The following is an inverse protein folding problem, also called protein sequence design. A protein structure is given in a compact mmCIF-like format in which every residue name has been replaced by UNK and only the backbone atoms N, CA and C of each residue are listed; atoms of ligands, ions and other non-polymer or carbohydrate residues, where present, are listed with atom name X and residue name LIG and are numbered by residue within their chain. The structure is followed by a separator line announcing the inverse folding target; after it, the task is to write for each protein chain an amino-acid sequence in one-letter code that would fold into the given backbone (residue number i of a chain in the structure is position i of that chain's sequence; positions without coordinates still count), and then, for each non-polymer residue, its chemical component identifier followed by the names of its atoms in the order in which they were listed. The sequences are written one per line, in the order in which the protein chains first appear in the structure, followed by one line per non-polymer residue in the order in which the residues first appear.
data_IF_627384715114
#
_entry.id   IF_627384715114
#
_cell.length_a   1.000
_cell.length_b   1.000
_cell.length_c   1.000
_cell.angle_alpha   90.00
_cell.angle_beta   90.00
_cell.angle_gamma   90.00
#
_symmetry.space_group_name_H-M   'P 1'
#
loop_
_entity.id
_entity.type
_entity.pdbx_description
1 polymer ?
#
# COMPACT_ATOMS: atom_id res chain seq x y z
N UNK A 1 -7.20 10.13 -24.13
CA UNK A 1 -6.83 10.03 -23.89
C UNK A 1 -7.43 9.16 -23.96
N UNK A 2 -7.60 8.63 -23.45
CA UNK A 2 -7.45 8.39 -23.02
C UNK A 2 -6.99 7.41 -22.39
N UNK A 3 -6.88 7.22 -21.69
CA UNK A 3 -6.67 6.67 -21.67
C UNK A 3 -6.77 7.20 -20.43
N UNK A 4 -6.74 7.28 -20.01
CA UNK A 4 -6.94 7.85 -18.86
C UNK A 4 -7.31 7.11 -18.22
N UNK A 5 -8.26 6.65 -18.34
CA UNK A 5 -9.07 6.07 -17.60
C UNK A 5 -9.03 5.25 -17.06
N UNK A 6 -8.19 4.13 -17.19
CA UNK A 6 -7.67 3.31 -17.14
C UNK A 6 -6.90 3.42 -16.10
N UNK A 7 -6.18 4.07 -16.12
CA UNK A 7 -5.47 4.37 -15.31
C UNK A 7 -5.81 3.70 -13.74
N UNK A 8 -6.37 4.59 -14.01
CA UNK A 8 -7.12 5.05 -12.10
C UNK A 8 -7.04 3.53 -11.48
N UNK A 9 -7.02 2.54 -11.89
CA UNK A 9 -7.63 1.58 -11.45
C UNK A 9 -6.48 1.29 -10.63
N UNK A 10 -5.32 1.45 -10.99
CA UNK A 10 -4.50 1.03 -10.16
C UNK A 10 -3.46 1.81 -9.67
N UNK A 11 -3.55 2.16 -9.63
CA UNK A 11 -2.61 3.26 -8.66
C UNK A 11 -1.29 2.62 -8.67
N UNK A 12 -0.73 2.17 -8.70
CA UNK A 12 0.28 1.54 -8.08
C UNK A 12 0.76 1.67 -8.17
N UNK A 13 1.40 1.61 -8.26
CA UNK A 13 2.97 1.52 -8.04
C UNK A 13 3.47 1.10 -7.88
N UNK A 14 3.27 0.11 -7.47
CA UNK A 14 4.31 -0.75 -7.24
C UNK A 14 5.03 -1.76 -8.09
N UNK A 15 5.11 -1.23 -8.18
CA UNK A 15 6.77 -2.09 -8.84
C UNK A 15 6.82 -3.24 -8.71
N UNK A 16 7.05 -3.89 -7.86
CA UNK A 16 7.05 -4.71 -7.51
C UNK A 16 6.52 -5.71 -7.84
N UNK A 17 5.47 -5.69 -7.25
CA UNK A 17 4.57 -6.59 -7.57
C UNK A 17 4.81 -7.92 -7.74
N UNK A 18 5.22 -7.92 -7.58
CA UNK A 18 5.46 -9.42 -8.06
C UNK A 18 4.70 -10.14 -6.72
N UNK A 19 4.81 -9.40 -5.72
CA UNK A 19 4.25 -9.65 -4.33
C UNK A 19 3.27 -10.35 -4.93
N UNK A 20 2.85 -9.74 -4.97
CA UNK A 20 0.83 -9.90 -4.82
C UNK A 20 0.68 -10.79 -5.89
N UNK A 21 1.10 -11.36 -6.48
CA UNK A 21 0.34 -12.54 -7.41
C UNK A 21 -0.38 -13.12 -6.61
N UNK A 22 -0.54 -13.53 -5.32
CA UNK A 22 -1.16 -14.07 -5.02
C UNK A 22 -2.52 -14.02 -4.69
N UNK A 23 -2.83 -12.60 -5.14
CA UNK A 23 -4.42 -12.82 -5.21
C UNK A 23 -4.71 -13.47 -4.37
N UNK A 24 -4.70 -14.10 -3.16
CA UNK A 24 -5.41 -14.55 -2.24
C UNK A 24 -5.83 -14.09 -1.07
N UNK A 25 -6.51 -13.95 -0.71
CA UNK A 25 -7.11 -12.84 0.45
C UNK A 25 -6.87 -13.52 1.99
N UNK A 26 -6.42 -14.65 1.91
CA UNK A 26 -5.98 -15.33 3.08
C UNK A 26 -4.96 -14.94 3.56
N UNK A 27 -4.57 -14.87 4.78
CA UNK A 27 -3.18 -14.54 5.61
C UNK A 27 -2.04 -15.57 5.19
N UNK A 28 -0.97 -15.17 4.72
CA UNK A 28 0.19 -16.34 4.99
C UNK A 28 1.00 -16.37 5.79
N UNK A 29 2.21 -17.08 6.13
CA UNK A 29 2.65 -16.88 7.19
C UNK A 29 3.98 -16.18 7.01
N UNK A 30 4.15 -15.01 7.32
CA UNK A 30 5.26 -13.72 7.58
C UNK A 30 6.28 -14.13 7.44
N UNK A 31 7.93 -13.88 7.02
CA UNK A 31 9.43 -14.37 6.68
C UNK A 31 9.60 -13.78 8.47
N UNK A 32 10.43 -14.51 8.57
CA UNK A 32 11.19 -14.12 9.67
C UNK A 32 11.50 -12.84 9.72
N UNK A 33 11.19 -12.27 10.78
CA UNK A 33 11.54 -11.20 11.07
C UNK A 33 10.44 -10.06 11.03
N UNK A 34 9.37 -10.71 10.50
CA UNK A 34 8.29 -9.82 10.41
C UNK A 34 7.36 -10.34 11.41
N UNK A 35 6.55 -9.37 12.00
CA UNK A 35 5.60 -9.90 12.75
C UNK A 35 3.84 -9.10 12.08
N UNK A 36 3.13 -10.13 12.70
CA UNK A 36 1.70 -9.28 11.75
C UNK A 36 1.68 -8.16 12.51
N UNK A 37 1.96 -7.39 13.37
CA UNK A 37 1.55 -6.79 14.56
C UNK A 37 2.58 -5.43 13.71
N UNK A 38 3.71 -5.58 13.75
CA UNK A 38 4.09 -4.93 13.28
C UNK A 38 4.37 -4.12 12.16
N UNK A 39 3.92 -5.15 11.06
CA UNK A 39 3.52 -4.92 9.70
C UNK A 39 2.18 -4.10 9.88
N UNK A 40 1.34 -4.75 10.76
CA UNK A 40 -0.25 -3.72 10.82
C UNK A 40 -0.20 -2.91 11.69
N UNK A 41 0.80 -2.40 12.39
CA UNK A 41 0.99 -1.07 12.99
C UNK A 41 1.97 0.28 12.03
N UNK A 42 2.72 -0.45 11.13
CA UNK A 42 3.37 0.58 9.95
C UNK A 42 2.52 1.16 9.04
N UNK A 43 1.74 0.23 8.80
CA UNK A 43 0.20 -0.14 7.35
C UNK A 43 -0.03 1.31 7.92
N UNK A 44 -0.70 1.06 8.96
CA UNK A 44 -1.68 2.00 9.54
C UNK A 44 -1.22 3.15 9.83
N UNK A 45 0.09 3.11 10.25
CA UNK A 45 1.22 4.59 9.81
C UNK A 45 1.32 5.28 8.76
N UNK A 46 1.46 4.27 7.83
CA UNK A 46 1.74 4.92 6.04
C UNK A 46 0.53 5.35 5.75
N UNK A 47 -0.43 4.66 5.73
CA UNK A 47 -2.24 5.10 5.37
C UNK A 47 -2.14 6.24 5.93
N UNK A 48 -1.97 6.73 7.16
CA UNK A 48 -2.28 7.77 7.73
C UNK A 48 -1.71 8.89 7.48
N UNK A 49 -0.04 8.57 6.84
CA UNK A 49 0.57 9.34 6.22
C UNK A 49 0.37 9.75 4.74
N UNK A 50 -0.43 8.99 4.11
CA UNK A 50 -0.63 8.99 2.77
C UNK A 50 -1.81 9.82 2.52
N UNK A 51 -3.02 9.49 3.79
CA UNK A 51 -4.16 10.36 3.83
C UNK A 51 -4.12 11.86 3.92
N UNK A 52 -2.75 12.19 4.58
CA UNK A 52 -2.69 13.50 5.11
C UNK A 52 -1.85 14.29 4.04
N UNK A 53 -1.91 13.68 2.49
CA UNK A 53 -1.57 14.82 1.50
C UNK A 53 -0.14 15.34 1.64
N UNK A 54 1.06 14.70 2.83
CA UNK A 54 1.97 14.85 2.46
C UNK A 54 2.90 14.37 1.81
N UNK A 55 2.59 14.42 0.61
CA UNK A 55 3.46 13.69 -1.03
C UNK A 55 5.42 13.72 -0.57
N UNK A 56 5.86 14.74 0.03
CA UNK A 56 7.08 14.06 0.24
C UNK A 56 7.46 13.08 1.75
N UNK A 57 6.56 13.82 2.58
CA UNK A 57 6.47 12.34 4.01
C UNK A 57 6.21 11.11 3.50
N UNK A 58 4.97 10.92 2.56
CA UNK A 58 4.91 9.46 1.89
C UNK A 58 6.10 8.70 0.96
N UNK A 59 6.17 9.57 -0.01
CA UNK A 59 7.67 9.54 -0.80
C UNK A 59 8.56 9.07 -0.15
N UNK A 60 9.02 9.48 1.12
CA UNK A 60 10.38 9.27 1.84
C UNK A 60 10.31 7.77 2.46
N UNK A 61 8.88 7.03 2.37
CA UNK A 61 8.84 6.04 2.95
C UNK A 61 8.49 4.70 2.26
N UNK A 62 9.02 5.13 1.04
CA UNK A 62 9.34 4.25 0.17
C UNK A 62 10.92 3.46 -0.23
N UNK A 63 11.20 2.33 -0.64
CA UNK A 63 12.65 2.11 -0.77
C UNK A 63 13.34 3.13 -1.49
N UNK A 64 14.73 3.29 -1.55
CA UNK A 64 15.64 4.19 -1.97
C UNK A 64 15.21 4.02 -3.77
N UNK A 65 15.18 2.31 -3.97
CA UNK A 65 15.45 2.26 -5.82
C UNK A 65 13.86 2.51 -5.83
N UNK A 66 13.05 2.63 -5.30
CA UNK A 66 11.71 2.96 -5.87
C UNK A 66 11.08 4.27 -6.00
N UNK A 67 12.02 5.52 -5.55
CA UNK A 67 11.32 6.97 -4.94
C UNK A 67 11.40 7.78 -6.53
N UNK A 68 12.16 7.13 -7.05
CA UNK A 68 12.12 7.83 -8.39
C UNK A 68 10.90 8.05 -9.35
N UNK A 69 10.20 6.99 -8.78
CA UNK A 69 8.88 6.48 -9.72
C UNK A 69 7.90 6.67 -8.89
N UNK A 70 8.29 7.19 -7.54
CA UNK A 70 7.31 8.03 -6.71
C UNK A 70 6.95 9.40 -7.34
N UNK A 71 5.86 10.17 -8.16
CA UNK A 71 5.78 11.57 -8.22
C UNK A 71 4.52 11.84 -8.12
N UNK A 72 4.10 13.01 -7.90
CA UNK A 72 2.72 13.25 -7.44
C UNK A 72 1.44 13.10 -8.40
N UNK A 73 1.96 12.67 -9.54
CA UNK A 73 1.44 12.29 -10.93
C UNK A 73 0.35 10.80 -9.98
N UNK A 74 1.59 10.13 -9.49
CA UNK A 74 0.99 8.89 -9.32
C UNK A 74 0.33 9.02 -7.86
N UNK A 75 0.44 10.14 -7.04
CA UNK A 75 -0.33 10.27 -5.95
C UNK A 75 -1.46 10.80 -6.00
N UNK A 76 -1.86 11.94 -6.90
CA UNK A 76 -3.13 12.31 -7.20
C UNK A 76 -3.93 11.41 -7.51
N UNK A 77 -4.51 10.64 -8.46
CA UNK A 77 -5.18 9.75 -7.90
C UNK A 77 -5.91 9.04 -7.06
N UNK A 78 -5.12 8.41 -6.27
CA UNK A 78 -5.34 8.10 -5.21
C UNK A 78 -5.95 9.62 -4.04
N UNK A 79 -5.61 10.57 -3.97
CA UNK A 79 -5.79 11.76 -3.45
C UNK A 79 -7.20 11.93 -4.09
N UNK A 80 -7.74 11.97 -5.49
CA UNK A 80 -8.81 12.28 -6.06
C UNK A 80 -10.15 11.06 -4.79
N UNK A 81 -9.57 9.98 -5.32
CA UNK A 81 -9.88 8.86 -4.43
C UNK A 81 -10.79 8.88 -3.17
N UNK A 82 -9.53 9.50 -2.34
CA UNK A 82 -9.87 10.06 -1.18
C UNK A 82 -11.05 11.09 -0.74
N UNK A 83 -10.72 11.98 -2.01
CA UNK A 83 -11.85 12.90 -2.08
C UNK A 83 -13.61 12.49 -2.53
N UNK A 84 -13.65 11.35 -2.86
CA UNK A 84 -14.39 10.75 -2.83
C UNK A 84 -15.45 9.88 -1.85
N UNK A 85 -14.30 9.55 -0.98
CA UNK A 85 -14.91 8.46 0.05
C UNK A 85 -15.21 9.32 1.46
N UNK A 86 -14.40 10.11 1.04
CA UNK A 86 -14.77 11.05 2.52
C UNK A 86 -13.65 10.74 3.68
N UNK A 87 -14.09 11.47 4.97
CA UNK A 87 -13.54 11.24 6.07
C UNK A 87 -13.25 9.59 6.55
N UNK A 88 -12.20 9.53 6.68
CA UNK A 88 -11.86 8.57 7.60
C UNK A 88 -12.67 7.40 8.52
N UNK A 89 -13.16 6.40 8.87
CA UNK A 89 -13.58 6.29 10.12
C UNK A 89 -12.72 5.12 10.38
N UNK A 90 -12.35 4.11 10.21
CA UNK A 90 -11.97 3.11 11.23
C UNK A 90 -11.44 2.10 10.48
N UNK A 91 -10.18 1.36 11.08
CA UNK A 91 -9.75 0.45 10.02
C UNK A 91 -10.22 -0.78 10.19
N UNK A 92 -10.76 -1.28 9.02
CA UNK A 92 -11.14 -2.82 9.19
C UNK A 92 -10.20 -4.16 9.26
N UNK A 93 -11.05 -5.28 8.29
CA UNK A 93 -10.16 -6.70 8.43
C UNK A 93 -8.17 -6.37 7.57
N UNK A 94 -7.70 -7.39 8.00
CA UNK A 94 -6.57 -7.32 7.49
C UNK A 94 -6.25 -8.91 6.77
N UNK A 95 -5.24 -9.08 5.96
CA UNK A 95 -5.06 -10.17 6.08
C UNK A 95 -3.40 -10.10 5.86
N UNK A 96 -3.00 -10.72 5.77
CA UNK A 96 -1.25 -10.94 5.56
C UNK A 96 -0.96 -11.98 4.57
N UNK A 97 0.26 -11.18 3.83
CA UNK A 97 0.70 -11.78 2.69
C UNK A 97 2.64 -12.11 3.29
N UNK A 98 3.51 -12.76 3.21
CA UNK A 98 4.77 -12.94 3.24
C UNK A 98 5.39 -13.70 1.78
N UNK A 99 6.76 -13.31 1.67
CA UNK A 99 6.97 -13.54 0.52
C UNK A 99 8.72 -13.64 0.50
N UNK A 100 9.21 -14.44 0.17
CA UNK A 100 10.60 -14.67 0.38
C UNK A 100 11.17 -15.01 -1.66
N UNK A 101 11.71 -13.80 -2.11
CA UNK A 101 12.13 -13.76 -3.56
C UNK A 101 13.61 -13.37 -3.44
N UNK A 102 14.85 -14.37 -4.24
CA UNK A 102 16.22 -14.62 -4.52
C UNK A 102 16.86 -13.90 -2.87
N UNK A 103 16.65 -14.54 -2.16
CA UNK A 103 16.68 -14.06 -0.93
C UNK A 103 16.26 -12.97 -0.25
N UNK A 104 15.39 -11.90 -1.01
CA UNK A 104 15.12 -10.67 -0.25
C UNK A 104 13.53 -11.28 0.22
N UNK A 105 13.31 -10.86 1.37
CA UNK A 105 11.86 -11.31 2.52
C UNK A 105 11.39 -10.10 1.74
N UNK A 106 9.45 -10.36 1.77
CA UNK A 106 9.40 -9.10 1.79
C UNK A 106 7.92 -9.43 2.88
N UNK A 107 7.15 -8.50 3.33
CA UNK A 107 5.97 -8.36 4.18
C UNK A 107 4.96 -8.03 3.39
N UNK A 108 3.34 -8.44 3.49
CA UNK A 108 2.73 -7.19 2.83
C UNK A 108 1.32 -7.59 3.58
N UNK A 109 0.60 -6.44 3.93
CA UNK A 109 -1.10 -6.45 4.37
C UNK A 109 -2.06 -5.75 3.67
N UNK A 110 -2.85 -6.75 3.62
CA UNK A 110 -4.36 -6.04 2.88
C UNK A 110 -5.12 -5.89 3.62
N UNK A 111 -5.48 -4.89 3.57
CA UNK A 111 -5.86 -3.84 4.77
C UNK A 111 -7.00 -3.04 3.98
N UNK A 112 -8.48 -3.82 5.09
CA UNK A 112 -9.71 -2.85 4.28
C UNK A 112 -10.22 -1.31 5.33
N UNK A 113 -10.28 -0.26 4.95
CA UNK A 113 -10.35 0.98 5.75
C UNK A 113 -11.85 1.30 5.32
N UNK A 114 -12.80 1.76 6.19
CA UNK A 114 -13.99 2.32 5.90
C UNK A 114 -13.46 3.85 6.22
N UNK A 115 -14.15 4.44 5.32
CA UNK A 115 -14.12 5.98 5.14
C UNK A 115 -16.25 6.18 4.80
N UNK A 116 -16.49 7.55 5.26
CA UNK A 116 -17.40 8.01 5.00
C UNK A 116 -18.60 7.65 3.87
N UNK A 117 -17.81 7.35 2.60
CA UNK A 117 -18.43 7.07 1.64
C UNK A 117 -18.51 5.69 1.36
N UNK A 118 -18.00 4.60 2.09
CA UNK A 118 -17.60 3.19 1.33
C UNK A 118 -16.08 2.83 1.83
N UNK A 119 -15.22 2.09 1.37
CA UNK A 119 -14.31 1.39 2.18
C UNK A 119 -12.99 1.77 0.86
N UNK A 120 -11.51 1.39 1.20
CA UNK A 120 -10.48 1.17 0.06
C UNK A 120 -9.76 0.51 0.90
N UNK A 121 -9.38 -0.96 0.27
CA UNK A 121 -9.02 -2.11 -0.20
C UNK A 121 -7.46 -1.76 -0.60
N UNK A 122 -6.52 -1.38 0.89
CA UNK A 122 -5.10 -1.12 0.59
C UNK A 122 -4.26 -2.25 0.51
N UNK A 123 -3.26 -2.50 -0.27
CA UNK A 123 -2.04 -3.70 -0.20
C UNK A 123 -1.51 -2.81 0.22
N UNK A 124 -0.41 -3.03 1.23
CA UNK A 124 0.77 -2.44 1.56
C UNK A 124 2.06 -3.08 1.96
N UNK A 125 3.68 -2.85 1.11
CA UNK A 125 4.04 -4.67 1.19
C UNK A 125 5.54 -3.48 1.58
N UNK A 126 6.44 -4.36 2.42
CA UNK A 126 7.40 -3.84 3.14
C UNK A 126 8.84 -4.60 2.77
N UNK A 127 9.96 -4.23 2.42
CA UNK A 127 11.15 -4.56 2.88
C UNK A 127 11.60 -5.01 4.32
N UNK A 128 12.65 -5.78 4.11
CA UNK A 128 13.38 -5.86 5.44
C UNK A 128 13.57 -5.01 6.16
N UNK A 129 13.64 -3.80 5.23
CA UNK A 129 14.11 -2.37 6.69
C UNK A 129 12.55 -1.60 6.67
N UNK A 130 11.36 -2.24 6.40
CA UNK A 130 10.47 -1.92 7.12
C UNK A 130 10.12 -0.64 6.07
N UNK A 131 10.71 -0.68 4.88
CA UNK A 131 10.72 0.50 3.66
C UNK A 131 9.70 0.16 2.68
N UNK A 132 8.38 0.78 2.39
CA UNK A 132 7.57 0.44 1.33
C UNK A 132 8.07 0.18 0.40
N UNK A 133 7.52 -1.04 -0.34
CA UNK A 133 7.90 -1.42 -1.60
C UNK A 133 6.49 -1.65 -2.50
N UNK A 134 5.03 -1.11 -1.66
CA UNK A 134 3.92 -1.54 -2.23
C UNK A 134 2.95 -0.60 -1.44
N UNK A 135 2.03 0.19 -2.32
CA UNK A 135 1.25 0.57 -1.89
C UNK A 135 0.08 0.79 -2.58
N UNK A 136 -0.65 0.17 -2.59
CA UNK A 136 -2.37 -0.21 -4.48
C UNK A 136 -3.47 0.55 -2.86
N UNK A 137 -4.13 1.35 -3.61
CA UNK A 137 -5.52 1.57 -3.01
C UNK A 137 -6.42 1.44 -4.16
N UNK A 138 -7.45 0.92 -3.53
CA UNK A 138 -8.39 0.45 -4.90
C UNK A 138 -9.82 0.32 -4.12
#
# INVERSE_FOLDING_TARGET
MMKKRYGWKLLVLAALVALLAVGCSKSSKLPEGFTEESVKTQAEADIKLAESNDFEGWKARFADSLQSSITEEVYQPYLDMLAKKGDFESFGKTAFVGQEKEGQKYAAVIYVVKYAEGEIKYTVGYDEDMKLVQFVAQ
#
